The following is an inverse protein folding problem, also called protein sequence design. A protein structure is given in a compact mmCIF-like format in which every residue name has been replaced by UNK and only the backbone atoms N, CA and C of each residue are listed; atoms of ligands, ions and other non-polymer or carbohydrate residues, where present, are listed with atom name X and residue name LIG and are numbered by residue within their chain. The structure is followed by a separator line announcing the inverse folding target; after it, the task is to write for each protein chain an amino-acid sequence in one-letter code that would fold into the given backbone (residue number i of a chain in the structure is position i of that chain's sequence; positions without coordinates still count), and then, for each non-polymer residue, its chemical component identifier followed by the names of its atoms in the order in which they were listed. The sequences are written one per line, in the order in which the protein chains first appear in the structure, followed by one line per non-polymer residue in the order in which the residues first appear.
data_IF_713437999098
#
_entry.id   IF_713437999098
#
_cell.length_a   1.000
_cell.length_b   1.000
_cell.length_c   1.000
_cell.angle_alpha   90.00
_cell.angle_beta   90.00
_cell.angle_gamma   90.00
#
_symmetry.space_group_name_H-M   'P 1'
#
loop_
_entity.id
_entity.type
_entity.pdbx_description
1 polymer ?
#
# COMPACT_ATOMS: atom_id res chain seq x y z
N UNK A 1 13.35 -16.02 12.55
CA UNK A 1 12.12 -16.09 12.56
C UNK A 1 11.04 -15.10 12.38
N UNK A 2 11.70 -13.82 13.43
CA UNK A 2 10.76 -12.85 12.94
C UNK A 2 11.59 -11.98 11.27
N UNK A 3 12.49 -12.23 11.40
CA UNK A 3 13.15 -11.83 9.94
C UNK A 3 12.39 -12.33 8.72
N UNK A 4 12.31 -13.43 9.05
CA UNK A 4 11.53 -13.90 7.28
C UNK A 4 10.29 -13.97 7.37
N UNK A 5 9.45 -13.41 8.65
CA UNK A 5 7.82 -13.09 8.64
C UNK A 5 8.15 -11.42 7.86
N UNK A 6 9.38 -11.03 8.23
CA UNK A 6 9.10 -9.46 7.80
C UNK A 6 9.40 -9.01 6.39
N UNK A 7 10.57 -10.06 6.14
CA UNK A 7 11.23 -10.25 4.53
C UNK A 7 10.10 -10.63 3.85
N UNK A 8 8.80 -11.55 4.35
CA UNK A 8 8.11 -12.23 3.24
C UNK A 8 6.41 -11.01 3.58
N UNK A 9 6.10 -9.97 4.60
CA UNK A 9 5.36 -9.36 4.60
C UNK A 9 5.42 -8.26 3.48
N UNK A 10 6.97 -7.89 3.73
CA UNK A 10 7.80 -6.60 2.87
C UNK A 10 7.84 -7.24 1.45
N UNK A 11 7.86 -8.30 0.87
CA UNK A 11 8.05 -9.19 -0.60
C UNK A 11 6.44 -9.32 -1.29
N UNK A 12 5.25 -9.38 -0.21
CA UNK A 12 4.40 -9.91 -0.59
C UNK A 12 3.50 -8.34 -0.88
N UNK A 13 3.56 -7.84 0.25
CA UNK A 13 2.57 -6.48 0.44
C UNK A 13 3.24 -5.39 -0.22
N UNK A 14 4.81 -4.84 -0.16
CA UNK A 14 5.84 -3.65 -1.09
C UNK A 14 5.98 -4.44 -2.34
N UNK A 15 6.33 -5.70 -1.79
CA UNK A 15 7.51 -6.40 -3.10
C UNK A 15 6.32 -6.51 -4.80
N UNK A 16 5.11 -6.41 -4.31
CA UNK A 16 3.98 -6.25 -5.39
C UNK A 16 4.40 -5.27 -6.52
N UNK A 17 4.40 -4.39 -5.65
CA UNK A 17 4.27 -2.69 -6.14
C UNK A 17 5.49 -1.68 -6.20
N UNK A 18 6.66 -2.24 -5.63
CA UNK A 18 7.91 -1.82 -5.50
C UNK A 18 8.87 -2.76 -5.82
N UNK A 19 10.30 -2.11 -6.55
CA UNK A 19 11.20 -3.52 -6.95
C UNK A 19 12.54 -3.13 -5.89
N UNK A 20 11.69 -4.18 -4.81
CA UNK A 20 12.60 -4.51 -3.31
C UNK A 20 13.71 -4.89 -3.87
N UNK A 21 15.12 -4.24 -3.24
CA UNK A 21 16.32 -5.16 -3.52
C UNK A 21 16.46 -6.21 -2.48
N UNK A 22 16.23 -7.16 -1.83
CA UNK A 22 16.37 -8.29 -0.78
C UNK A 22 17.73 -8.44 -0.37
N UNK A 23 18.53 -7.95 -0.82
CA UNK A 23 20.23 -7.73 -0.19
C UNK A 23 19.91 -6.50 0.70
N UNK A 24 19.11 -5.66 0.49
CA UNK A 24 19.40 -3.95 1.33
C UNK A 24 18.41 -4.58 2.39
N UNK A 25 17.30 -5.71 2.42
CA UNK A 25 16.08 -6.47 3.41
C UNK A 25 16.97 -6.40 4.26
N UNK A 26 17.40 -7.35 4.34
CA UNK A 26 18.51 -8.32 5.25
C UNK A 26 19.53 -7.83 5.99
N UNK A 27 20.29 -6.55 5.28
CA UNK A 27 21.18 -6.07 5.83
C UNK A 27 20.52 -5.26 6.96
N UNK A 28 19.39 -4.70 6.58
CA UNK A 28 18.70 -3.20 7.83
C UNK A 28 18.03 -3.91 9.04
N UNK A 29 17.82 -5.32 9.03
CA UNK A 29 17.25 -5.68 9.90
C UNK A 29 17.77 -6.29 11.63
N UNK A 30 19.33 -5.92 11.57
CA UNK A 30 19.74 -5.96 12.76
C UNK A 30 19.35 -4.88 13.98
N UNK A 31 18.53 -3.95 13.80
CA UNK A 31 17.74 -3.39 14.81
C UNK A 31 16.36 -2.87 14.74
N UNK A 32 15.69 -3.95 14.20
CA UNK A 32 14.27 -4.01 13.78
C UNK A 32 13.98 -2.64 13.31
N UNK A 33 14.41 -2.06 12.27
CA UNK A 33 14.08 -0.99 11.19
C UNK A 33 14.72 -1.04 10.04
N UNK A 34 13.99 -1.38 8.71
CA UNK A 34 14.17 -1.69 7.72
C UNK A 34 13.88 0.19 6.78
N UNK A 35 15.61 0.53 6.47
CA UNK A 35 15.17 1.75 5.67
C UNK A 35 15.94 1.80 4.70
N UNK A 36 15.00 1.53 3.20
CA UNK A 36 15.75 1.26 2.14
C UNK A 36 15.12 2.68 1.61
N UNK A 37 16.24 3.24 0.29
CA UNK A 37 16.10 4.65 -0.23
C UNK A 37 16.35 3.98 -1.55
N UNK A 38 15.57 5.19 -2.72
CA UNK A 38 15.74 5.17 -4.02
C UNK A 38 14.77 4.01 -4.83
N UNK A 39 13.88 3.42 -4.03
CA UNK A 39 12.46 2.59 -4.52
C UNK A 39 12.12 2.31 -5.33
N UNK A 40 12.46 2.32 -6.89
CA UNK A 40 11.48 2.15 -7.73
C UNK A 40 10.02 1.68 -7.86
N UNK A 41 9.16 1.95 -8.73
CA UNK A 41 7.87 1.45 -8.58
C UNK A 41 8.00 0.83 -9.90
N UNK A 42 7.44 -0.18 -9.70
CA UNK A 42 6.93 -1.81 -10.87
C UNK A 42 6.15 -0.81 -11.99
N UNK A 43 6.26 -1.27 -13.12
CA UNK A 43 5.37 -0.78 -13.97
C UNK A 43 3.96 -1.15 -14.27
N UNK A 44 4.15 -2.43 -13.32
CA UNK A 44 3.00 -3.34 -13.02
C UNK A 44 2.02 -2.73 -12.22
N UNK A 45 2.82 -2.00 -11.70
CA UNK A 45 1.90 -1.32 -10.03
C UNK A 45 0.51 -1.07 -9.88
N UNK A 46 -0.20 -0.69 -11.19
CA UNK A 46 -0.97 -0.23 -11.72
C UNK A 46 -2.32 -0.88 -11.96
N UNK A 47 -2.11 -2.28 -12.71
CA UNK A 47 -2.22 -3.14 -13.47
C UNK A 47 -3.72 -3.87 -12.09
N UNK A 48 -3.22 -4.40 -11.03
CA UNK A 48 -4.08 -4.71 -10.38
C UNK A 48 -5.01 -4.03 -9.71
N UNK A 49 -4.99 -2.74 -10.24
CA UNK A 49 -6.47 -1.37 -10.10
C UNK A 49 -7.36 -1.42 -11.15
N UNK A 50 -7.10 -2.25 -12.26
CA UNK A 50 -7.60 -2.11 -13.67
C UNK A 50 -7.60 -0.92 -13.91
N UNK A 51 -6.84 -0.17 -13.56
CA UNK A 51 -6.98 1.56 -14.11
C UNK A 51 -6.31 1.66 -15.26
N UNK A 52 -7.12 2.37 -16.50
CA UNK A 52 -6.54 2.21 -17.58
C UNK A 52 -5.10 3.47 -17.79
N UNK A 53 -4.37 3.15 -17.19
CA UNK A 53 -3.25 3.77 -16.83
C UNK A 53 -1.89 3.35 -16.89
N UNK A 54 -0.36 3.74 -17.60
CA UNK A 54 0.56 2.88 -17.32
C UNK A 54 1.02 3.40 -16.63
N UNK A 55 2.46 3.09 -15.65
CA UNK A 55 3.36 3.63 -15.04
C UNK A 55 4.43 4.19 -16.12
N UNK A 56 4.96 5.09 -16.24
CA UNK A 56 6.19 5.32 -16.96
C UNK A 56 7.38 5.80 -16.46
N UNK A 57 7.40 5.98 -14.61
CA UNK A 57 8.00 6.11 -13.90
C UNK A 57 7.69 6.31 -12.64
N UNK A 58 8.37 5.78 -11.44
CA UNK A 58 7.88 5.92 -10.14
C UNK A 58 8.97 5.79 -8.97
N UNK A 59 9.36 6.42 -8.26
CA UNK A 59 10.35 6.75 -7.06
C UNK A 59 9.61 7.26 -5.77
N UNK A 60 10.29 5.97 -5.02
CA UNK A 60 10.24 6.58 -3.76
C UNK A 60 11.66 7.05 -2.80
N UNK A 61 11.40 8.09 -2.47
CA UNK A 61 12.92 9.08 -2.06
C UNK A 61 13.36 7.99 -0.91
N UNK A 62 12.28 7.18 0.15
CA UNK A 62 12.48 6.94 1.10
C UNK A 62 11.41 5.51 1.75
N UNK A 63 12.02 4.94 2.28
CA UNK A 63 10.96 3.68 2.70
C UNK A 63 11.61 3.48 4.24
N UNK A 64 10.61 3.48 5.18
CA UNK A 64 11.13 3.05 6.84
C UNK A 64 10.31 1.99 7.20
N UNK A 65 10.42 1.08 7.46
CA UNK A 65 9.84 0.30 8.21
C UNK A 65 10.03 0.25 9.67
N UNK A 66 9.51 0.44 10.49
CA UNK A 66 9.55 0.32 11.82
C UNK A 66 8.65 -0.74 12.85
N UNK A 67 9.55 -1.83 13.46
CA UNK A 67 8.90 -3.02 14.21
C UNK A 67 9.37 -3.18 15.32
N UNK A 68 8.58 -3.20 16.05
CA UNK A 68 8.94 -3.07 17.46
C UNK A 68 9.01 -4.28 18.03
N UNK A 69 10.57 -4.93 18.19
CA UNK A 69 11.20 -6.19 18.35
C UNK A 69 10.66 -6.73 20.29
N UNK A 70 10.62 -5.90 21.03
CA UNK A 70 10.25 -6.62 22.15
C UNK A 70 9.14 -6.32 22.51
N UNK A 71 7.99 -5.83 21.61
CA UNK A 71 6.30 -5.40 21.71
C UNK A 71 5.49 -5.71 20.57
N UNK A 72 6.05 -6.68 19.23
CA UNK A 72 5.46 -7.02 18.48
C UNK A 72 3.88 -6.61 18.25
N UNK A 73 3.25 -7.52 19.58
CA UNK A 73 1.46 -7.86 19.91
C UNK A 73 1.36 -6.60 20.51
N UNK A 74 2.09 -5.37 21.04
CA UNK A 74 1.61 -4.18 22.08
C UNK A 74 1.66 -3.43 21.28
N UNK A 75 2.77 -3.08 20.28
CA UNK A 75 2.81 -1.95 19.88
C UNK A 75 2.46 -1.63 18.14
N UNK A 76 2.47 -0.38 17.60
CA UNK A 76 1.77 -0.70 16.22
C UNK A 76 3.14 -1.07 15.35
N UNK A 77 2.87 -1.28 13.80
CA UNK A 77 4.42 -0.90 13.07
C UNK A 77 3.94 0.34 12.49
N UNK A 78 5.29 0.95 12.10
CA UNK A 78 5.10 2.50 11.61
C UNK A 78 6.14 2.38 10.02
N UNK A 79 4.79 2.46 9.13
CA UNK A 79 5.65 2.63 7.73
C UNK A 79 5.66 3.75 7.50
N UNK A 80 6.65 4.02 7.34
CA UNK A 80 7.34 5.80 6.80
C UNK A 80 7.47 5.83 5.19
N UNK A 81 6.69 6.78 4.41
CA UNK A 81 7.18 6.97 2.78
C UNK A 81 7.18 8.23 2.84
N UNK A 82 8.65 8.66 1.97
CA UNK A 82 8.75 9.91 2.11
C UNK A 82 9.26 10.26 0.78
N UNK A 83 8.56 11.10 -0.05
CA UNK A 83 9.04 11.70 -1.62
C UNK A 83 8.94 10.72 -2.02
N UNK A 84 7.29 10.70 -2.68
CA UNK A 84 6.97 9.54 -3.37
C UNK A 84 6.45 10.62 -5.02
N UNK A 85 7.11 10.35 -5.59
CA UNK A 85 6.47 10.63 -7.49
C UNK A 85 6.35 9.56 -8.16
N UNK A 86 5.04 9.85 -8.78
CA UNK A 86 4.46 8.60 -9.79
C UNK A 86 4.51 9.24 -10.90
N UNK A 87 5.06 9.35 -12.13
CA UNK A 87 4.40 9.49 -13.77
C UNK A 87 3.81 8.68 -13.93
N UNK A 88 2.21 8.76 -14.49
CA UNK A 88 1.42 8.01 -15.20
C UNK A 88 1.23 8.80 -16.19
N UNK A 89 0.99 7.59 -17.41
CA UNK A 89 0.25 8.09 -18.84
C UNK A 89 -0.75 6.91 -19.63
N UNK A 90 -0.74 7.89 -20.63
CA UNK A 90 -2.00 6.27 -21.56
C UNK A 90 -1.28 5.27 -21.74
N UNK A 91 -1.30 4.20 -22.27
CA UNK A 91 -0.58 3.30 -22.53
C UNK A 91 -0.31 3.66 -24.19
N UNK A 92 1.19 3.56 -24.17
CA UNK A 92 1.60 3.31 -25.53
C UNK A 92 1.03 2.23 -26.44
N UNK A 93 0.79 3.05 -27.88
CA UNK A 93 -0.05 1.68 -28.79
C UNK A 93 0.82 0.29 -28.91
N UNK A 94 1.59 0.31 -28.36
CA UNK A 94 2.43 -0.83 -28.11
C UNK A 94 1.77 -1.54 -27.17
N UNK A 95 0.31 -1.72 -27.13
CA UNK A 95 -0.01 -2.83 -26.41
C UNK A 95 0.50 -4.06 -26.47
N UNK A 96 0.92 -4.63 -25.78
CA UNK A 96 1.60 -6.14 -25.89
C UNK A 96 0.45 -6.56 -24.88
N UNK A 97 -0.21 -7.24 -25.95
CA UNK A 97 -1.67 -8.23 -25.93
C UNK A 97 -1.26 -9.45 -24.81
N UNK A 98 -0.30 -9.75 -25.39
CA UNK A 98 0.60 -10.96 -24.31
C UNK A 98 0.60 -10.59 -23.13
N UNK A 99 1.43 -10.07 -22.79
CA UNK A 99 1.82 -9.42 -21.23
C UNK A 99 0.38 -9.07 -20.44
N UNK A 100 -1.07 -8.47 -21.09
CA UNK A 100 -2.36 -8.80 -20.82
C UNK A 100 -2.58 -9.86 -20.85
N UNK A 101 -2.82 -10.50 -21.70
CA UNK A 101 -2.92 -12.04 -21.42
C UNK A 101 -2.75 -12.78 -20.56
N UNK A 102 -1.03 -12.96 -20.39
CA UNK A 102 -0.56 -13.66 -19.53
C UNK A 102 -0.92 -13.10 -18.09
N UNK A 103 -1.19 -12.08 -17.66
CA UNK A 103 -1.56 -11.05 -16.59
C UNK A 103 -2.63 -11.46 -16.34
N UNK A 104 -3.82 -11.43 -16.97
CA UNK A 104 -4.97 -12.13 -16.98
C UNK A 104 -5.48 -13.65 -16.70
N UNK A 105 -4.54 -14.63 -17.45
CA UNK A 105 -4.03 -16.33 -17.22
C UNK A 105 -3.52 -15.93 -15.53
N UNK A 106 -2.46 -15.49 -15.04
CA UNK A 106 -2.04 -15.54 -14.22
C UNK A 106 -3.46 -15.08 -12.98
N UNK A 107 -3.94 -14.33 -13.38
CA UNK A 107 -5.15 -13.64 -12.16
C UNK A 107 -5.93 -14.76 -12.29
N UNK A 108 -6.92 -15.34 -13.76
CA UNK A 108 -7.30 -16.70 -13.56
C UNK A 108 -6.97 -18.58 -12.73
N UNK A 109 -5.58 -18.21 -12.73
CA UNK A 109 -4.65 -19.38 -12.20
C UNK A 109 -4.85 -19.23 -10.96
N UNK A 110 -4.59 -17.77 -10.07
CA UNK A 110 -4.37 -17.68 -9.41
C UNK A 110 -5.56 -17.80 -8.18
N UNK A 111 -6.91 -17.50 -9.24
CA UNK A 111 -8.58 -17.60 -8.37
C UNK A 111 -8.91 -19.50 -8.39
N UNK A 112 -7.95 -19.56 -9.39
CA UNK A 112 -8.73 -21.27 -9.37
C UNK A 112 -8.24 -22.09 -7.96
N UNK A 113 -6.67 -21.78 -8.07
CA UNK A 113 -5.86 -22.30 -6.72
C UNK A 113 -6.66 -21.90 -5.59
N UNK A 114 -7.05 -20.76 -5.12
CA UNK A 114 -7.87 -19.85 -4.17
C UNK A 114 -8.83 -21.10 -4.25
N UNK A 115 -9.91 -21.18 -5.01
CA UNK A 115 -10.61 -22.33 -5.12
C UNK A 115 -10.92 -23.43 -4.47
N UNK A 116 -9.48 -24.15 -5.39
CA UNK A 116 -9.46 -25.46 -5.45
C UNK A 116 -9.01 -25.76 -3.90
N UNK A 117 -8.29 -24.76 -3.16
CA UNK A 117 -7.91 -24.69 -1.63
C UNK A 117 -9.31 -24.47 -0.68
N UNK A 118 -10.19 -23.85 -1.27
CA UNK A 118 -11.58 -23.27 -0.25
C UNK A 118 -12.13 -25.08 -1.13
N UNK A 119 -12.30 -25.46 -2.26
CA UNK A 119 -12.94 -26.42 -2.43
C UNK A 119 -12.52 -27.87 -1.33
N UNK A 120 -11.04 -27.75 -1.30
CA UNK A 120 -10.65 -29.05 -0.71
C UNK A 120 -10.96 -28.65 0.76
N UNK A 121 -11.09 -27.41 1.53
CA UNK A 121 -11.43 -27.09 2.93
C UNK A 121 -12.72 -27.41 3.35
N UNK A 122 -13.53 -27.32 2.26
CA UNK A 122 -15.02 -27.62 2.41
C UNK A 122 -15.02 -29.23 2.34
N UNK A 123 -14.87 -29.64 1.37
CA UNK A 123 -14.65 -31.68 1.51
C UNK A 123 -14.02 -32.29 2.70
N UNK A 124 -12.77 -31.70 3.23
CA UNK A 124 -12.13 -31.73 4.29
C UNK A 124 -12.86 -32.20 5.43
N UNK A 125 -13.92 -30.50 5.72
CA UNK A 125 -14.43 -30.48 6.48
C UNK A 125 -15.73 -31.62 6.77
N UNK A 126 -16.61 -31.62 5.52
CA UNK A 126 -17.68 -32.41 5.53
C UNK A 126 -16.83 -33.99 5.90
N UNK A 127 -16.11 -34.80 5.32
CA UNK A 127 -15.39 -35.55 5.65
C UNK A 127 -15.44 -35.95 6.96
N UNK A 128 -15.44 -35.00 8.13
CA UNK A 128 -14.48 -35.29 9.51
C UNK A 128 -13.54 -35.15 9.84
N UNK A 129 -12.47 -35.36 8.50
CA UNK A 129 -11.05 -35.49 8.54
C UNK A 129 -10.48 -34.23 8.88
N UNK A 130 -10.08 -34.07 10.63
CA UNK A 130 -9.20 -33.28 11.14
C UNK A 130 -7.97 -33.16 10.20
N UNK A 131 -7.37 -32.35 9.27
CA UNK A 131 -6.00 -32.07 9.12
C UNK A 131 -5.24 -32.68 10.20
N UNK A 132 -3.98 -33.39 10.01
CA UNK A 132 -2.92 -33.46 11.17
C UNK A 132 -1.86 -32.33 11.07
N UNK A 133 -2.16 -31.16 11.42
CA UNK A 133 -1.70 -30.39 11.60
C UNK A 133 0.18 -29.80 11.76
N UNK A 134 0.63 -30.85 11.59
CA UNK A 134 1.81 -31.28 12.47
C UNK A 134 3.08 -31.16 11.83
N UNK A 135 3.13 -30.64 10.50
CA UNK A 135 4.46 -30.86 9.68
C UNK A 135 4.68 -29.27 8.84
N UNK A 136 3.80 -28.77 8.68
CA UNK A 136 4.01 -27.40 7.41
C UNK A 136 3.17 -26.83 7.94
N UNK A 137 2.56 -26.46 9.40
CA UNK A 137 0.94 -25.96 9.47
C UNK A 137 1.23 -25.07 10.86
N UNK A 138 2.09 -25.85 11.49
CA UNK A 138 3.08 -24.89 12.58
C UNK A 138 3.30 -23.00 12.70
N UNK A 139 3.85 -22.88 11.44
CA UNK A 139 4.37 -21.59 10.73
C UNK A 139 3.37 -20.72 10.59
N UNK A 140 2.25 -21.15 9.69
CA UNK A 140 1.50 -20.43 9.51
C UNK A 140 -0.25 -19.80 10.35
N UNK A 141 -0.03 -20.76 11.08
CA UNK A 141 -1.61 -20.11 11.99
C UNK A 141 -0.81 -19.10 13.14
N UNK A 142 -0.07 -19.40 13.69
CA UNK A 142 0.83 -18.65 14.59
C UNK A 142 0.97 -17.43 14.14
N UNK A 143 1.35 -17.04 12.51
CA UNK A 143 1.53 -15.86 11.42
C UNK A 143 0.21 -15.08 10.84
N UNK A 144 -0.72 -15.95 10.82
CA UNK A 144 -2.17 -15.77 10.81
C UNK A 144 -2.39 -14.41 11.59
N UNK A 145 -2.71 -14.90 13.03
CA UNK A 145 -2.99 -13.99 13.76
C UNK A 145 -2.24 -12.55 13.92
N UNK A 146 -0.83 -13.18 14.15
CA UNK A 146 0.46 -12.07 13.85
C UNK A 146 -0.18 -11.00 12.90
N UNK A 147 -0.51 -11.40 11.46
CA UNK A 147 -0.75 -10.66 10.41
C UNK A 147 -1.91 -10.01 10.23
N UNK A 148 -2.91 -10.56 11.09
CA UNK A 148 -4.35 -9.65 11.34
C UNK A 148 -3.76 -8.42 12.28
N UNK A 149 -2.97 -9.01 13.66
CA UNK A 149 -3.04 -7.76 14.71
C UNK A 149 -1.90 -6.91 13.70
N UNK A 150 -1.04 -7.33 12.56
CA UNK A 150 0.13 -5.61 12.38
C UNK A 150 -1.02 -5.24 11.28
N UNK A 151 -1.66 -5.91 10.72
CA UNK A 151 -2.31 -5.24 9.64
C UNK A 151 -3.56 -4.17 10.00
N UNK A 152 -4.15 -4.89 11.31
CA UNK A 152 -5.20 -3.78 12.08
C UNK A 152 -4.50 -3.01 12.61
N UNK A 153 -3.64 -2.38 13.31
CA UNK A 153 -2.81 -1.48 14.06
C UNK A 153 -1.92 -0.84 13.30
N UNK A 154 -1.01 -1.14 11.95
CA UNK A 154 -0.08 -0.82 11.13
C UNK A 154 -0.62 1.00 11.27
N UNK A 155 0.70 1.63 11.04
CA UNK A 155 0.61 3.26 11.25
C UNK A 155 1.27 3.84 10.09
N UNK A 156 0.56 4.40 9.32
CA UNK A 156 1.38 4.71 7.52
C UNK A 156 1.32 6.15 7.56
N UNK A 157 2.43 6.51 7.74
CA UNK A 157 3.29 7.94 7.59
C UNK A 157 3.24 8.14 6.43
N UNK A 158 2.74 8.82 5.24
CA UNK A 158 3.32 9.70 3.70
C UNK A 158 3.43 10.82 3.67
N UNK A 159 4.82 11.17 2.87
CA UNK A 159 4.90 12.86 2.79
C UNK A 159 5.44 12.82 1.55
N UNK A 160 5.12 14.21 1.27
CA UNK A 160 5.22 14.25 -0.48
C UNK A 160 4.95 13.50 -1.19
N UNK A 161 3.85 13.19 -1.36
CA UNK A 161 3.07 12.88 -2.38
C UNK A 161 2.75 13.29 -3.68
N UNK A 162 2.91 13.22 -4.91
CA UNK A 162 3.06 13.51 -6.26
C UNK A 162 2.31 12.37 -7.33
N UNK A 163 1.45 12.45 -7.68
CA UNK A 163 1.05 11.46 -8.65
C UNK A 163 0.67 12.69 -10.08
N UNK A 164 0.98 12.37 -10.65
CA UNK A 164 1.20 13.13 -11.91
C UNK A 164 1.29 12.56 -13.32
N UNK A 165 0.09 13.03 -14.53
CA UNK A 165 -0.51 12.32 -15.80
C UNK A 165 0.37 13.12 -16.56
N UNK A 166 0.85 12.21 -17.13
CA UNK A 166 1.75 13.09 -18.76
C UNK A 166 0.90 12.61 -19.84
N UNK A 167 0.39 13.45 -20.80
CA UNK A 167 -0.03 13.22 -22.29
C UNK A 167 0.38 14.34 -23.07
N UNK A 168 0.18 14.20 -24.40
CA UNK A 168 0.89 15.21 -24.86
C UNK A 168 0.17 16.71 -25.08
N UNK A 169 -0.95 16.44 -24.49
CA UNK A 169 -1.49 17.87 -24.69
C UNK A 169 -1.98 18.54 -23.28
N UNK A 170 -1.86 17.67 -22.08
CA UNK A 170 -2.00 18.52 -20.96
C UNK A 170 -1.41 17.21 -19.79
N UNK A 171 -0.89 18.01 -19.16
CA UNK A 171 -0.84 17.30 -17.41
C UNK A 171 -1.69 17.84 -16.27
N UNK A 172 -1.71 16.90 -15.78
CA UNK A 172 -2.76 16.51 -14.29
C UNK A 172 -1.82 15.95 -13.15
N UNK A 173 -2.37 16.82 -11.98
CA UNK A 173 -1.60 16.00 -10.91
C UNK A 173 -2.17 16.02 -9.58
N UNK A 174 -2.30 15.11 -8.39
CA UNK A 174 -2.63 14.78 -7.41
C UNK A 174 -1.34 15.22 -6.73
N UNK A 175 -1.64 16.18 -5.45
CA UNK A 175 -0.46 16.54 -4.70
C UNK A 175 -0.83 16.34 -3.09
N UNK A 176 0.01 15.81 -2.25
CA UNK A 176 -0.39 15.58 -1.12
C UNK A 176 1.00 15.75 -0.09
N UNK A 177 1.07 16.63 0.54
CA UNK A 177 2.08 17.35 1.44
C UNK A 177 2.29 16.53 2.42
N UNK A 178 1.32 15.58 3.37
CA UNK A 178 1.23 14.64 4.51
C UNK A 178 -0.05 13.78 4.46
N UNK A 179 0.22 12.25 4.51
CA UNK A 179 -0.97 11.67 5.15
C UNK A 179 -0.61 10.29 5.69
N UNK A 180 -1.37 10.35 6.98
CA UNK A 180 -1.42 9.70 8.39
C UNK A 180 -2.53 8.82 8.68
N UNK A 181 -2.38 7.59 8.51
CA UNK A 181 -3.30 6.76 9.02
C UNK A 181 -2.92 5.97 10.13
N UNK A 182 -3.77 5.96 10.83
CA UNK A 182 -3.52 5.76 12.16
C UNK A 182 -4.43 4.80 13.01
N UNK A 183 -4.13 4.09 13.77
CA UNK A 183 -5.54 2.99 14.52
C UNK A 183 -5.92 3.78 15.73
N UNK A 184 -6.65 4.20 16.05
CA UNK A 184 -7.58 4.48 17.44
C UNK A 184 -8.36 3.45 18.46
N UNK A 185 -8.79 4.07 19.35
CA UNK A 185 -10.05 3.82 20.36
C UNK A 185 -10.55 3.99 19.90
N UNK A 186 -12.48 3.51 21.03
CA UNK A 186 -13.24 4.30 20.33
C UNK A 186 -13.77 5.82 20.61
N UNK A 187 -12.81 6.84 21.79
CA UNK A 187 -12.48 7.94 22.04
C UNK A 187 -11.60 8.80 20.74
N UNK A 188 -11.30 8.27 19.35
CA UNK A 188 -10.48 8.27 18.55
C UNK A 188 -8.94 9.01 19.22
N UNK A 189 -8.41 8.55 19.94
CA UNK A 189 -7.30 8.42 20.88
C UNK A 189 -6.23 7.56 19.92
N UNK A 190 -5.26 7.53 19.62
CA UNK A 190 -4.30 7.12 18.80
C UNK A 190 -3.76 6.41 19.69
N UNK A 191 -3.34 4.69 19.39
CA UNK A 191 -2.92 3.59 20.19
C UNK A 191 -3.44 2.63 19.38
N UNK A 192 -2.51 1.50 20.05
CA UNK A 192 -2.76 0.04 19.85
C UNK A 192 -4.23 -0.24 19.95
N UNK A 193 -4.81 -1.53 19.78
CA UNK A 193 -5.88 -1.55 19.87
C UNK A 193 -6.02 -3.80 19.93
N UNK A 194 -5.80 -3.70 21.00
CA UNK A 194 -5.90 -5.71 20.65
C UNK A 194 -7.03 -6.06 20.35
N UNK A 195 -6.78 -6.68 18.75
CA UNK A 195 -7.86 -7.09 17.88
C UNK A 195 -8.51 -8.22 18.35
N UNK A 196 -9.96 -7.57 19.29
CA UNK A 196 -10.92 -8.43 20.10
C UNK A 196 -12.22 -8.91 18.71
N UNK A 197 -12.32 -10.21 18.98
CA UNK A 197 -13.80 -10.55 17.83
C UNK A 197 -14.92 -9.67 18.44
N UNK A 198 -15.89 -9.36 17.96
CA UNK A 198 -16.98 -8.54 17.61
C UNK A 198 -16.40 -6.67 18.02
N UNK A 199 -15.45 -6.54 18.31
CA UNK A 199 -15.26 -5.17 18.71
C UNK A 199 -14.55 -4.36 17.09
N UNK A 200 -14.81 -3.24 17.42
CA UNK A 200 -15.11 -2.39 15.58
C UNK A 200 -13.44 -1.55 15.92
N UNK A 201 -12.76 -1.84 15.02
CA UNK A 201 -11.46 -1.17 14.49
C UNK A 201 -11.81 0.30 14.20
N UNK A 202 -11.04 1.12 14.46
CA UNK A 202 -11.64 2.89 14.51
C UNK A 202 -9.91 2.94 14.07
N UNK A 203 -10.39 3.66 12.48
CA UNK A 203 -8.91 4.49 11.72
C UNK A 203 -9.08 5.74 11.76
N UNK A 204 -8.10 7.10 11.86
CA UNK A 204 -8.00 7.93 11.90
C UNK A 204 -7.53 8.25 10.40
N UNK A 205 -7.46 9.29 9.81
CA UNK A 205 -6.68 9.94 7.96
C UNK A 205 -6.77 10.89 8.32
N UNK A 206 -5.20 11.22 8.62
CA UNK A 206 -5.21 13.23 8.57
C UNK A 206 -4.20 13.44 7.39
N UNK A 207 -5.09 13.75 6.33
CA UNK A 207 -4.83 14.21 5.04
C UNK A 207 -4.07 15.65 5.03
N UNK A 208 -3.02 16.04 4.26
CA UNK A 208 -2.73 18.02 4.58
C UNK A 208 -2.37 18.10 3.27
N UNK A 209 -2.62 19.26 2.85
CA UNK A 209 -1.74 19.43 1.10
C UNK A 209 -2.39 18.99 0.07
N UNK A 210 -3.55 18.36 0.37
CA UNK A 210 -4.28 17.46 -0.69
C UNK A 210 -4.73 18.72 -2.05
N UNK A 211 -4.16 18.45 -2.75
CA UNK A 211 -4.45 19.44 -4.02
C UNK A 211 -4.35 18.79 -5.41
N UNK A 212 -5.27 19.41 -6.18
CA UNK A 212 -5.25 19.00 -7.40
C UNK A 212 -5.13 19.55 -8.72
N UNK A 213 -4.06 19.77 -9.35
CA UNK A 213 -4.43 20.59 -10.30
C UNK A 213 -4.08 20.32 -11.88
N UNK A 214 -4.51 21.19 -12.95
CA UNK A 214 -4.76 20.65 -14.27
C UNK A 214 -3.77 21.41 -15.40
N UNK A 215 -3.21 21.69 -16.08
CA UNK A 215 -2.46 22.58 -17.00
C UNK A 215 -2.57 21.87 -18.43
N UNK A 216 -3.15 22.48 -19.63
CA UNK A 216 -4.00 22.60 -20.42
C UNK A 216 -2.48 22.87 -21.45
N UNK A 217 -1.76 23.48 -20.99
CA UNK A 217 -0.70 23.54 -21.84
C UNK A 217 0.90 22.67 -21.34
N UNK A 218 1.27 21.87 -21.82
CA UNK A 218 3.06 21.69 -21.37
C UNK A 218 3.62 22.76 -21.46
N UNK A 219 3.34 23.15 -20.94
CA UNK A 219 4.53 24.83 -20.57
C UNK A 219 5.45 23.89 -21.05
N UNK A 220 6.73 24.71 -21.56
CA UNK A 220 8.08 24.17 -21.79
C UNK A 220 8.82 24.38 -20.69
N UNK A 221 8.53 25.02 -19.70
CA UNK A 221 9.04 25.08 -18.15
C UNK A 221 8.35 24.50 -17.33
N UNK A 222 7.93 23.52 -16.97
CA UNK A 222 7.56 22.30 -16.43
C UNK A 222 9.15 22.02 -16.23
N UNK A 223 10.02 22.09 -15.08
CA UNK A 223 11.33 21.89 -15.08
C UNK A 223 11.42 20.32 -15.70
N UNK A 224 12.18 19.90 -16.67
CA UNK A 224 11.78 18.33 -17.20
C UNK A 224 12.30 17.31 -15.88
N UNK A 225 11.15 16.77 -15.59
CA UNK A 225 11.84 15.64 -14.65
C UNK A 225 12.86 14.69 -15.55
N UNK A 226 13.73 14.82 -15.11
CA UNK A 226 15.46 14.46 -15.35
C UNK A 226 15.10 13.25 -15.04
N UNK A 227 15.07 12.16 -16.25
CA UNK A 227 15.06 11.01 -16.41
C UNK A 227 16.58 10.33 -16.92
N UNK A 228 16.83 9.52 -15.45
CA UNK A 228 15.91 8.77 -14.59
C UNK A 228 15.68 9.02 -13.22
N UNK A 229 14.90 8.89 -12.76
CA UNK A 229 14.27 9.96 -11.30
C UNK A 229 15.33 9.32 -10.40
N UNK A 230 15.99 10.18 -9.52
CA UNK A 230 17.14 10.10 -8.34
C UNK A 230 16.70 10.82 -7.44
N UNK A 231 16.84 10.64 -6.10
CA UNK A 231 17.06 11.39 -4.93
C UNK A 231 16.97 12.70 -5.28
N UNK A 232 18.40 13.47 -5.63
CA UNK A 232 18.46 14.74 -6.28
C UNK A 232 17.42 15.03 -7.05
N UNK A 233 16.90 14.48 -7.73
CA UNK A 233 15.15 15.18 -8.84
C UNK A 233 14.34 15.20 -8.00
N UNK A 234 14.46 14.24 -6.94
CA UNK A 234 13.05 14.33 -5.87
C UNK A 234 13.07 15.70 -5.16
N UNK A 235 14.17 15.34 -4.31
CA UNK A 235 14.24 16.62 -3.61
C UNK A 235 14.44 18.13 -4.32
N UNK A 236 14.98 18.35 -5.58
CA UNK A 236 14.84 19.23 -6.50
C UNK A 236 13.02 19.98 -6.69
N UNK A 237 12.22 18.61 -7.07
CA UNK A 237 11.03 18.63 -7.84
C UNK A 237 10.32 19.11 -6.45
N UNK A 238 10.70 18.79 -5.28
CA UNK A 238 9.25 19.06 -3.97
C UNK A 238 10.15 20.58 -3.26
N UNK A 239 10.74 20.34 -3.81
CA UNK A 239 11.53 22.26 -3.06
C UNK A 239 11.07 23.75 -3.79
N UNK A 240 10.77 22.98 -5.35
CA UNK A 240 10.54 23.69 -6.59
C UNK A 240 9.05 24.83 -6.43
N UNK A 241 8.48 25.54 -6.11
CA UNK A 241 7.29 25.76 -6.20
C UNK A 241 7.22 26.00 -7.92
N UNK A 242 5.96 24.71 -8.18
CA UNK A 242 5.03 24.49 -9.80
C UNK A 242 4.31 25.56 -10.06
N UNK A 243 4.03 26.51 -11.00
CA UNK A 243 3.11 27.39 -10.93
C UNK A 243 2.16 26.44 -12.14
N UNK A 244 1.47 25.34 -11.57
CA UNK A 244 0.26 24.92 -11.51
C UNK A 244 -0.95 25.69 -11.58
N UNK A 245 -1.78 25.47 -12.02
CA UNK A 245 -3.09 25.71 -12.48
C UNK A 245 -4.06 24.81 -11.28
N UNK A 246 -4.30 24.99 -10.19
CA UNK A 246 -4.82 24.48 -9.48
C UNK A 246 -5.94 24.13 -9.38
N UNK A 247 -7.22 22.84 -9.98
CA UNK A 247 -8.68 23.04 -9.87
C UNK A 247 -9.08 22.88 -8.25
N UNK A 248 -8.34 22.32 -7.62
CA UNK A 248 -8.63 22.56 -6.48
C UNK A 248 -7.68 22.80 -5.17
N UNK A 249 -7.79 23.75 -4.87
CA UNK A 249 -6.51 24.45 -3.75
C UNK A 249 -6.43 23.41 -2.75
N UNK A 250 -5.02 23.66 -2.52
CA UNK A 250 -4.57 23.06 -1.21
C UNK A 250 -5.81 22.96 -0.06
N UNK A 251 -6.14 21.72 0.40
CA UNK A 251 -7.12 21.58 1.47
C UNK A 251 -6.18 20.56 2.67
N UNK A 252 -7.11 20.13 3.70
CA UNK A 252 -6.57 19.73 4.83
C UNK A 252 -8.16 18.93 5.02
N UNK A 253 -7.82 17.39 5.13
CA UNK A 253 -9.18 16.90 5.44
C UNK A 253 -8.70 15.80 6.83
N UNK A 254 -9.75 15.44 7.62
CA UNK A 254 -10.00 14.11 8.72
C UNK A 254 -10.83 13.55 7.91
N UNK A 255 -10.51 12.33 8.42
CA UNK A 255 -11.32 11.07 8.22
C UNK A 255 -11.90 10.40 9.25
N UNK A 256 -12.72 9.74 9.54
CA UNK A 256 -12.44 8.62 10.82
C UNK A 256 -13.42 7.77 10.10
N UNK A 257 -12.91 6.56 10.42
CA UNK A 257 -13.60 5.38 9.85
C UNK A 257 -13.64 4.49 11.04
N UNK A 258 -14.58 3.98 11.29
CA UNK A 258 -15.14 2.29 12.41
C UNK A 258 -15.02 1.57 11.13
N UNK A 259 -14.79 0.38 11.37
CA UNK A 259 -14.88 -0.55 10.58
C UNK A 259 -15.34 -2.00 11.65
N UNK A 260 -16.35 -2.71 11.13
CA UNK A 260 -17.04 -3.72 12.09
C UNK A 260 -16.37 -4.83 11.96
N UNK A 261 -15.66 -5.65 12.61
CA UNK A 261 -14.89 -6.80 12.53
C UNK A 261 -15.18 -8.35 13.00
N UNK A 262 -16.75 -8.34 12.51
CA UNK A 262 -17.47 -9.57 13.21
C UNK A 262 -17.41 -10.55 11.84
N UNK A 263 -16.44 -11.79 12.22
CA UNK A 263 -16.42 -12.49 11.40
C UNK A 263 -17.63 -13.13 10.76
N UNK A 264 -18.76 -13.02 11.20
CA UNK A 264 -20.07 -13.23 10.42
C UNK A 264 -20.50 -12.19 9.20
N UNK A 265 -21.09 -12.10 8.01
CA UNK A 265 -21.67 -11.47 7.26
C UNK A 265 -22.64 -10.58 7.75
N UNK A 266 -22.83 -9.53 7.79
CA UNK A 266 -23.66 -8.54 8.32
C UNK A 266 -24.75 -8.45 7.29
N UNK A 267 -25.51 -8.91 7.68
CA UNK A 267 -27.14 -9.27 7.20
C UNK A 267 -28.20 -7.84 7.56
N UNK A 268 -27.76 -6.99 8.20
CA UNK A 268 -28.18 -5.61 8.45
C UNK A 268 -27.84 -4.15 7.64
N UNK A 269 -28.28 -3.49 6.85
CA UNK A 269 -28.46 -2.61 6.54
C UNK A 269 -27.71 -1.18 7.40
N UNK A 270 -28.39 -1.49 8.68
CA UNK A 270 -28.41 -0.71 10.11
C UNK A 270 -26.96 -0.86 10.59
N UNK A 271 -26.33 -2.13 9.92
CA UNK A 271 -24.80 -1.79 10.71
C UNK A 271 -24.17 -2.68 9.84
N UNK A 272 -23.68 -1.73 8.75
CA UNK A 272 -22.61 -1.71 7.89
C UNK A 272 -21.12 -2.08 8.44
N UNK A 273 -19.94 -2.48 7.46
CA UNK A 273 -18.65 -3.00 7.93
C UNK A 273 -17.95 -1.71 7.96
N UNK A 274 -18.65 -0.84 7.24
CA UNK A 274 -17.53 0.59 7.78
C UNK A 274 -18.80 1.44 7.74
N UNK A 275 -18.33 2.22 8.62
CA UNK A 275 -19.12 3.51 8.99
C UNK A 275 -18.58 4.53 9.08
N UNK A 276 -18.36 5.56 8.39
CA UNK A 276 -18.21 6.74 7.99
C UNK A 276 -18.44 8.18 8.49
#
# INVERSE_FOLDING_TARGET
MLENLVAWILNNYIGEYFCLNTDQLSVAFLQGQVDLENVPLRTSSLRKFDIPLQVKHGLIGKLQLQVPLTRIRSQPWILRIRDFLVLVGPYSSNYDVEIVEQFKQQNLEKMLDELEIEQKKKLLSQLGIKLNENEEQNSWWGTTSLLSTISSNIQILVENVHIKYESTDFNFGVQIDSLNVQTTNAQWRVGFVDPTDGINIFKKFDVKGFSIYWNPENNLNDSPIVLPLSLDSLKGFFSSPSENVYILQPFTLELRMEKNNSRFPLRSTLIPRFKN
#
